data_IF_241823091909
#
_entry.id   IF_241823091909
#
_cell.length_a   1.000
_cell.length_b   1.000
_cell.length_c   1.000
_cell.angle_alpha   90.00
_cell.angle_beta   90.00
_cell.angle_gamma   90.00
#
_symmetry.space_group_name_H-M   'P 1'
#
loop_
_entity.id
_entity.type
_entity.pdbx_description
1 polymer ?
#
# COMPACT_ATOMS: atom_id res chain seq x y z
N UNK A 1 -27.06 -18.24 28.31
CA UNK A 1 -27.26 -17.38 27.46
C UNK A 1 -26.73 -16.06 27.96
N UNK A 2 -25.45 -15.60 27.44
CA UNK A 2 -24.66 -14.83 27.53
C UNK A 2 -25.06 -13.73 26.59
N UNK A 3 -25.84 -12.44 27.13
CA UNK A 3 -26.35 -11.20 26.11
C UNK A 3 -24.93 -10.92 25.26
N UNK A 4 -25.13 -10.86 23.71
CA UNK A 4 -24.53 -10.73 22.95
C UNK A 4 -24.34 -9.18 23.58
N UNK A 5 -23.03 -9.00 24.00
CA UNK A 5 -22.96 -7.46 24.08
C UNK A 5 -22.80 -6.63 22.63
N UNK A 6 -23.70 -5.61 22.62
CA UNK A 6 -24.11 -4.50 21.42
C UNK A 6 -23.38 -3.19 21.85
N UNK A 7 -21.98 -3.24 20.64
CA UNK A 7 -21.69 -2.33 20.92
C UNK A 7 -22.29 -0.65 19.66
N UNK A 8 -21.85 0.17 20.54
CA UNK A 8 -22.53 1.90 19.84
C UNK A 8 -21.92 1.89 18.41
N UNK A 9 -20.47 1.19 18.45
CA UNK A 9 -19.63 1.70 17.21
C UNK A 9 -19.06 0.81 16.27
N UNK A 10 -19.01 -0.15 16.19
CA UNK A 10 -17.72 -1.09 15.53
C UNK A 10 -16.71 -0.70 13.74
N UNK A 11 -15.91 -0.56 13.96
CA UNK A 11 -15.21 0.19 13.05
C UNK A 11 -14.11 -1.22 12.28
N UNK A 12 -14.23 -1.05 11.43
CA UNK A 12 -13.48 -2.44 9.83
C UNK A 12 -12.27 -1.60 9.65
N UNK A 13 -11.64 -2.16 9.97
CA UNK A 13 -9.71 -1.67 9.45
C UNK A 13 -9.31 -1.14 10.44
N UNK A 14 -8.12 -1.57 11.12
CA UNK A 14 -6.84 -1.04 12.21
C UNK A 14 -6.11 0.06 11.70
N UNK A 15 -6.11 0.29 10.52
CA UNK A 15 -5.32 1.30 9.87
C UNK A 15 -5.24 2.89 10.85
N UNK A 16 -4.75 4.25 9.97
CA UNK A 16 -4.26 5.43 10.85
C UNK A 16 -6.02 6.05 10.83
N UNK A 17 -6.76 5.74 10.15
CA UNK A 17 -7.96 6.23 10.11
C UNK A 17 -9.26 5.78 11.05
N UNK A 18 -8.99 4.23 10.98
CA UNK A 18 -9.62 3.73 12.58
C UNK A 18 -9.26 3.54 13.40
N UNK A 19 -8.13 3.86 13.86
CA UNK A 19 -7.44 4.03 14.94
C UNK A 19 -8.09 5.49 16.05
N UNK A 20 -8.04 6.54 14.72
CA UNK A 20 -8.47 8.23 15.25
C UNK A 20 -9.96 7.63 15.26
N UNK A 21 -11.09 6.95 14.23
CA UNK A 21 -12.47 7.09 14.59
C UNK A 21 -12.58 6.31 16.27
N UNK A 22 -11.48 5.03 16.69
CA UNK A 22 -11.19 4.21 17.48
C UNK A 22 -11.59 5.31 19.54
N UNK A 23 -10.54 6.23 18.90
CA UNK A 23 -9.93 7.34 19.80
C UNK A 23 -10.88 8.43 20.52
N UNK A 24 -11.70 9.09 19.06
CA UNK A 24 -12.66 9.86 19.36
C UNK A 24 -14.07 8.95 20.16
N UNK A 25 -14.72 7.83 19.64
CA UNK A 25 -15.36 6.73 19.97
C UNK A 25 -15.06 6.71 21.61
N UNK A 26 -13.78 6.33 21.84
CA UNK A 26 -13.66 6.30 23.13
C UNK A 26 -13.88 7.57 24.31
N UNK A 27 -13.58 8.46 23.32
CA UNK A 27 -13.38 9.99 24.23
C UNK A 27 -15.03 10.54 24.49
N UNK A 28 -16.24 9.79 23.52
CA UNK A 28 -17.29 10.27 23.64
C UNK A 28 -17.94 8.88 24.79
N UNK A 29 -17.52 8.40 24.92
CA UNK A 29 -17.62 7.13 25.97
C UNK A 29 -18.24 6.21 25.23
N UNK A 30 -18.35 5.90 23.92
CA UNK A 30 -19.14 4.89 22.85
C UNK A 30 -18.46 3.70 23.37
N UNK A 31 -19.61 2.82 23.36
CA UNK A 31 -18.42 1.47 23.75
C UNK A 31 -17.95 1.18 21.81
N UNK A 32 -17.13 0.57 21.42
CA UNK A 32 -16.57 0.43 20.20
C UNK A 32 -15.26 -0.44 20.43
N UNK A 33 -15.54 -1.40 19.35
CA UNK A 33 -14.78 -2.20 19.26
C UNK A 33 -14.19 -2.04 16.94
N UNK A 34 -12.86 -2.65 17.25
CA UNK A 34 -12.13 -2.26 15.90
C UNK A 34 -12.06 -3.74 15.22
N UNK A 35 -12.02 -3.78 14.14
CA UNK A 35 -11.79 -5.52 13.59
C UNK A 35 -11.17 -4.85 12.30
N UNK A 36 -9.87 -5.80 12.39
CA UNK A 36 -8.99 -5.88 11.37
C UNK A 36 -8.45 -7.28 10.76
N UNK A 37 -8.43 -7.01 9.21
CA UNK A 37 -7.62 -9.01 8.99
C UNK A 37 -6.56 -8.95 9.18
N UNK A 38 -6.29 -8.44 9.27
CA UNK A 38 -4.39 -8.27 9.45
C UNK A 38 -3.60 -8.03 10.60
N UNK A 39 -2.42 -7.03 10.90
CA UNK A 39 -1.98 -6.67 11.57
C UNK A 39 -2.20 -5.39 12.02
N UNK A 40 -2.26 -4.70 13.13
CA UNK A 40 -2.50 -3.38 13.27
C UNK A 40 -1.44 -2.84 12.02
N UNK A 41 -1.98 -1.18 11.71
CA UNK A 41 -1.57 -0.44 10.38
C UNK A 41 -1.07 -1.25 9.30
N UNK A 42 -1.83 -2.52 8.87
CA UNK A 42 -1.44 -3.96 7.85
C UNK A 42 -0.84 -2.83 6.25
N UNK A 43 -1.52 -2.22 6.11
CA UNK A 43 -1.45 -1.30 4.90
C UNK A 43 0.60 -0.56 4.86
N UNK A 44 0.85 -0.42 5.78
CA UNK A 44 1.94 0.35 6.19
C UNK A 44 3.41 -0.42 6.49
N UNK A 45 2.68 -1.82 6.82
CA UNK A 45 3.60 -3.09 6.98
C UNK A 45 3.62 -3.57 5.16
N UNK A 46 2.94 -2.69 4.45
CA UNK A 46 2.90 -3.86 2.71
C UNK A 46 3.78 -2.68 2.34
N UNK A 47 4.06 -1.68 2.98
CA UNK A 47 5.05 -0.37 2.59
C UNK A 47 6.74 -0.74 2.22
N UNK A 48 7.57 0.16 0.93
CA UNK A 48 8.83 -0.87 1.16
C UNK A 48 9.51 -0.53 2.56
N UNK A 49 10.47 -1.43 2.65
CA UNK A 49 10.86 -1.27 4.07
C UNK A 49 12.03 0.60 3.82
N UNK A 50 11.78 0.97 5.18
CA UNK A 50 13.10 2.41 5.21
C UNK A 50 12.22 3.35 4.24
N UNK A 51 11.06 3.20 3.83
CA UNK A 51 10.31 4.02 3.17
C UNK A 51 9.74 5.39 3.82
N UNK A 52 10.55 6.34 3.55
CA UNK A 52 10.21 7.70 3.94
C UNK A 52 9.11 8.43 3.54
N UNK A 53 8.03 8.80 4.76
CA UNK A 53 6.92 9.62 4.17
C UNK A 53 7.07 10.88 3.42
N UNK A 54 5.50 11.17 2.57
CA UNK A 54 5.56 12.23 1.73
C UNK A 54 5.00 13.29 2.09
N UNK A 55 4.26 13.08 3.84
CA UNK A 55 3.88 13.95 4.57
C UNK A 55 5.15 13.92 6.03
N UNK A 56 4.77 15.62 7.05
CA UNK A 56 5.47 15.45 7.59
C UNK A 56 4.76 14.68 8.91
N UNK A 57 5.58 14.58 10.24
CA UNK A 57 5.30 13.70 11.52
C UNK A 57 3.78 14.53 11.77
N UNK A 58 3.56 15.78 12.01
CA UNK A 58 2.61 16.65 12.02
C UNK A 58 0.79 15.85 11.47
N UNK A 59 1.09 15.71 9.75
CA UNK A 59 0.44 15.40 8.99
C UNK A 59 -0.12 13.69 9.36
N UNK A 60 0.43 13.31 10.22
CA UNK A 60 0.54 11.51 10.77
C UNK A 60 -0.34 11.42 11.57
N UNK A 61 0.15 12.69 12.63
CA UNK A 61 -0.67 12.77 14.47
C UNK A 61 -1.94 12.33 13.94
N UNK A 62 -2.01 11.18 15.28
CA UNK A 62 -3.56 11.07 15.89
C UNK A 62 -3.59 11.40 17.21
N UNK A 63 -5.28 11.13 17.29
CA UNK A 63 -5.35 11.90 18.85
C UNK A 63 -4.68 12.43 19.86
N UNK A 64 -4.47 13.62 18.91
CA UNK A 64 -3.29 14.79 19.44
C UNK A 64 -2.05 14.20 20.08
N UNK A 65 -1.38 12.91 20.27
CA UNK A 65 -0.55 12.39 19.97
C UNK A 65 0.83 12.82 19.24
N UNK A 66 1.78 13.13 19.85
CA UNK A 66 3.39 13.84 19.15
C UNK A 66 3.81 12.23 18.23
N UNK A 67 4.18 12.55 16.99
CA UNK A 67 4.81 11.39 16.41
C UNK A 67 6.52 12.31 16.33
N UNK A 68 7.37 12.07 17.26
CA UNK A 68 8.43 12.19 16.69
C UNK A 68 9.25 11.85 16.36
N UNK A 69 9.70 12.52 15.09
CA UNK A 69 11.07 11.73 14.67
C UNK A 69 12.41 12.94 14.55
N UNK A 70 13.09 12.15 14.09
CA UNK A 70 14.76 13.16 13.87
C UNK A 70 14.86 13.33 13.03
N UNK A 71 13.80 12.94 11.45
CA UNK A 71 13.70 13.62 9.78
C UNK A 71 12.84 14.52 9.60
N UNK A 72 12.72 15.25 8.55
CA UNK A 72 11.55 16.13 8.69
C UNK A 72 10.34 15.55 7.96
N UNK A 73 10.94 14.36 7.75
CA UNK A 73 9.86 12.83 6.89
C UNK A 73 9.78 12.12 7.68
N UNK A 74 9.14 11.03 8.76
CA UNK A 74 9.04 9.95 9.16
C UNK A 74 9.47 8.94 8.08
N UNK A 75 10.00 7.76 8.75
CA UNK A 75 9.88 6.43 8.34
C UNK A 75 8.91 5.74 8.56
N UNK A 76 8.61 4.80 7.76
CA UNK A 76 7.85 3.76 7.85
C UNK A 76 7.52 2.74 9.26
N UNK A 77 9.09 2.48 9.77
CA UNK A 77 9.34 1.79 11.11
C UNK A 77 8.68 2.99 12.03
N UNK A 78 9.26 4.29 12.05
CA UNK A 78 8.88 5.31 13.53
C UNK A 78 7.64 5.68 13.50
N UNK A 79 6.36 5.77 11.80
CA UNK A 79 5.60 5.51 11.93
C UNK A 79 4.46 4.02 12.35
N UNK A 80 5.06 3.12 12.24
CA UNK A 80 4.46 1.71 12.74
C UNK A 80 4.47 1.68 14.09
N UNK A 81 5.79 1.80 14.47
CA UNK A 81 5.64 2.19 16.25
C UNK A 81 4.95 2.84 16.84
N UNK A 82 4.98 4.39 16.29
CA UNK A 82 3.92 4.92 17.19
C UNK A 82 2.70 4.67 16.95
N UNK A 83 2.11 4.48 15.79
CA UNK A 83 0.34 4.30 15.64
C UNK A 83 0.31 2.73 16.87
N UNK A 84 1.25 1.98 16.88
CA UNK A 84 1.35 0.98 17.75
C UNK A 84 1.01 1.60 19.49
N UNK A 85 2.10 2.73 19.60
CA UNK A 85 1.83 2.66 20.77
C UNK A 85 0.80 3.48 21.19
N UNK A 86 0.51 4.36 20.16
CA UNK A 86 -0.97 5.29 20.57
C UNK A 86 -2.26 4.36 20.66
N UNK A 87 -2.26 2.83 20.12
CA UNK A 87 -3.49 1.91 20.29
C UNK A 87 -3.26 1.44 21.76
N UNK A 88 -1.97 1.19 21.58
CA UNK A 88 -1.95 0.66 23.44
C UNK A 88 -1.90 1.68 24.30
N UNK A 89 -1.08 3.07 24.39
CA UNK A 89 -1.74 3.91 25.25
C UNK A 89 -3.35 4.48 25.65
N UNK A 90 -4.07 4.57 24.29
CA UNK A 90 -5.64 4.38 24.46
C UNK A 90 -6.53 3.41 25.20
N UNK A 91 -5.47 2.12 25.30
CA UNK A 91 -6.12 0.68 25.10
C UNK A 91 -7.52 0.76 24.72
N UNK A 92 -7.05 0.39 22.99
CA UNK A 92 -8.23 0.90 22.21
C UNK A 92 -8.67 -1.12 21.67
N UNK A 93 -9.78 -1.06 22.15
CA UNK A 93 -10.39 -2.46 22.05
C UNK A 93 -10.34 -2.90 20.34
N UNK A 94 -9.27 -3.64 19.81
CA UNK A 94 -8.68 -4.18 18.53
C UNK A 94 -8.86 -5.64 18.47
N UNK A 95 -9.46 -6.09 17.69
CA UNK A 95 -9.20 -7.77 17.86
C UNK A 95 -8.64 -7.98 16.05
N UNK A 96 -7.42 -8.40 15.80
CA UNK A 96 -6.24 -8.50 14.98
C UNK A 96 -6.66 -10.00 14.70
N UNK A 97 -6.27 -9.75 12.95
CA UNK A 97 -6.25 -11.44 12.28
C UNK A 97 -8.38 -11.85 12.31
N UNK A 98 -9.08 -10.52 12.39
CA UNK A 98 -10.38 -11.07 12.50
C UNK A 98 -10.80 -10.58 11.03
N UNK A 99 -10.84 -11.41 9.69
CA UNK A 99 -12.07 -10.67 8.76
C UNK A 99 -13.18 -10.48 8.80
N UNK A 100 -13.59 -8.63 8.44
CA UNK A 100 -15.04 -8.64 8.06
C UNK A 100 -15.34 -9.40 6.86
N UNK A 101 -16.93 -10.07 6.51
CA UNK A 101 -17.17 -11.05 5.67
C UNK A 101 -18.01 -10.26 4.97
N UNK A 102 -18.99 -9.63 5.60
CA UNK A 102 -20.42 -9.43 5.20
C UNK A 102 -20.49 -8.68 6.42
N UNK A 103 -22.03 -7.32 6.33
CA UNK A 103 -22.58 -6.89 7.29
C UNK A 103 -24.64 -6.36 7.10
N UNK A 104 -24.97 -7.02 8.06
CA UNK A 104 -26.56 -6.87 7.68
C UNK A 104 -27.08 -5.78 8.72
N UNK A 105 -28.08 -6.02 8.21
CA UNK A 105 -29.10 -4.84 9.29
C UNK A 105 -29.31 -3.43 8.59
N UNK A 106 -29.86 -2.47 9.46
CA UNK A 106 -30.33 -1.16 9.20
C UNK A 106 -29.60 -0.10 10.71
N UNK A 107 -29.40 1.31 10.22
CA UNK A 107 -29.05 1.97 11.32
C UNK A 107 -29.64 1.66 12.68
N UNK A 108 -28.49 1.11 13.69
CA UNK A 108 -28.86 0.87 14.46
C UNK A 108 -29.27 -0.55 14.94
N UNK A 109 -29.19 -1.21 14.47
CA UNK A 109 -28.77 -2.80 14.58
C UNK A 109 -28.46 -3.35 13.78
N UNK A 110 -27.13 -3.54 13.46
CA UNK A 110 -25.90 -3.72 12.42
C UNK A 110 -25.95 -5.07 13.33
N UNK A 111 -25.50 -6.59 12.11
CA UNK A 111 -24.68 -7.59 12.39
C UNK A 111 -23.20 -7.24 11.69
N UNK A 112 -21.69 -7.58 12.28
CA UNK A 112 -20.95 -7.84 11.09
C UNK A 112 -20.94 -9.25 11.86
N UNK A 113 -20.67 -10.17 10.62
CA UNK A 113 -20.06 -11.24 10.62
C UNK A 113 -18.84 -11.16 9.73
N UNK A 114 -17.82 -11.89 11.21
CA UNK A 114 -16.48 -11.93 10.62
C UNK A 114 -16.17 -13.79 9.97
N UNK A 115 -14.81 -14.14 9.97
CA UNK A 115 -14.76 -15.20 9.72
C UNK A 115 -14.41 -15.88 11.10
N UNK A 116 -14.44 -15.33 12.55
CA UNK A 116 -14.71 -15.88 13.42
C UNK A 116 -16.12 -15.93 14.37
N UNK A 117 -16.68 -14.56 14.16
CA UNK A 117 -17.66 -14.32 15.16
C UNK A 117 -18.89 -13.72 14.41
N UNK A 118 -19.76 -13.34 15.25
CA UNK A 118 -20.50 -12.34 14.84
C UNK A 118 -20.62 -11.10 15.58
N UNK A 119 -21.10 -9.83 15.26
CA UNK A 119 -20.73 -8.49 15.98
C UNK A 119 -22.18 -7.72 16.29
N UNK A 120 -22.82 -7.47 17.47
CA UNK A 120 -23.64 -6.26 17.45
C UNK A 120 -23.45 -5.11 17.38
N UNK A 121 -23.79 -4.48 16.53
CA UNK A 121 -23.38 -3.05 16.67
C UNK A 121 -24.76 -1.69 16.16
N UNK A 122 -24.65 -0.54 16.99
CA UNK A 122 -25.54 0.59 16.06
C UNK A 122 -25.31 0.67 15.10
N UNK A 123 -23.73 1.65 14.81
CA UNK A 123 -23.14 2.12 13.61
C UNK A 123 -21.95 1.55 13.74
N UNK A 124 -21.62 1.57 11.59
CA UNK A 124 -20.62 0.84 11.44
C UNK A 124 -19.73 2.16 10.61
N UNK A 125 -18.27 2.33 10.88
CA UNK A 125 -17.57 3.19 10.32
C UNK A 125 -16.39 1.91 9.28
N UNK A 126 -16.58 1.96 8.12
CA UNK A 126 -15.57 1.62 7.26
C UNK A 126 -14.62 2.09 6.58
N UNK A 127 -13.19 1.57 7.60
CA UNK A 127 -12.13 2.50 7.53
C UNK A 127 -10.51 1.48 6.53
N UNK A 128 -11.46 0.40 6.12
CA UNK A 128 -10.98 -0.66 5.39
C UNK A 128 -9.67 -0.16 4.36
N UNK A 129 -9.52 1.35 3.74
CA UNK A 129 -8.59 1.83 2.94
C UNK A 129 -8.37 0.99 1.54
N UNK A 130 -7.51 1.29 0.58
CA UNK A 130 -7.29 0.58 -1.04
C UNK A 130 -6.55 0.15 -1.30
N UNK A 131 -4.69 0.19 -0.39
CA UNK A 131 -3.76 -0.09 -0.85
C UNK A 131 -4.49 -1.73 -0.92
N UNK A 132 -4.53 -2.71 -0.32
CA UNK A 132 -4.91 -3.97 -0.43
C UNK A 132 -5.17 -4.46 -2.01
N UNK A 133 -5.75 -3.63 -2.45
CA UNK A 133 -6.51 -3.89 -4.19
C UNK A 133 -5.72 -3.60 -5.01
N UNK A 134 -4.78 -4.11 -5.65
CA UNK A 134 -3.90 -2.91 -6.87
C UNK A 134 -4.33 -3.66 -7.65
N UNK A 135 -4.61 -2.97 -8.89
CA UNK A 135 -4.94 -2.84 -10.09
C UNK A 135 -3.92 -3.29 -10.77
N UNK A 136 -4.76 -4.48 -11.93
CA UNK A 136 -4.03 -5.53 -12.13
C UNK A 136 -3.73 -5.20 -13.76
N UNK A 137 -2.66 -6.08 -14.35
CA UNK A 137 -2.40 -5.73 -15.47
C UNK A 137 -3.59 -6.46 -16.46
N UNK A 138 -4.24 -7.11 -16.03
CA UNK A 138 -5.14 -8.47 -17.08
C UNK A 138 -4.81 -9.26 -18.14
N UNK A 139 -3.23 -10.05 -17.82
CA UNK A 139 -2.62 -10.23 -18.76
C UNK A 139 -2.34 -11.86 -18.45
N UNK A 140 -1.81 -12.70 -19.63
CA UNK A 140 -1.57 -14.14 -19.25
C UNK A 140 -0.18 -14.05 -18.65
N UNK A 141 -0.03 -14.78 -17.37
CA UNK A 141 1.52 -14.17 -16.65
C UNK A 141 1.85 -13.55 -15.58
N UNK A 142 0.46 -12.84 -15.21
CA UNK A 142 0.52 -12.01 -14.21
C UNK A 142 0.34 -12.37 -13.30
N UNK A 143 0.14 -13.60 -12.47
CA UNK A 143 0.24 -14.27 -11.46
C UNK A 143 1.36 -15.51 -11.25
N UNK A 144 2.40 -15.03 -12.19
CA UNK A 144 4.22 -15.82 -11.86
C UNK A 144 4.85 -15.23 -10.55
N UNK A 145 5.36 -16.08 -10.20
CA UNK A 145 5.59 -15.79 -8.67
C UNK A 145 7.09 -14.44 -9.04
N UNK A 146 7.54 -14.24 -9.95
CA UNK A 146 8.28 -13.34 -10.03
C UNK A 146 7.56 -11.68 -10.25
N UNK A 147 6.31 -11.78 -10.54
CA UNK A 147 5.48 -10.88 -11.05
C UNK A 147 4.74 -10.51 -9.67
N UNK A 148 5.08 -9.00 -8.91
CA UNK A 148 4.77 -8.14 -8.18
C UNK A 148 4.09 -6.78 -8.44
N UNK A 149 2.59 -7.08 -7.53
CA UNK A 149 2.29 -5.49 -7.54
C UNK A 149 2.58 -4.92 -5.91
N UNK A 150 3.43 -5.09 -5.49
CA UNK A 150 4.18 -4.30 -4.14
C UNK A 150 5.74 -4.31 -4.23
N UNK A 151 6.20 -2.72 -4.48
CA UNK A 151 7.67 -3.16 -4.32
C UNK A 151 8.07 -3.22 -2.51
N UNK A 152 9.05 -3.71 -1.74
CA UNK A 152 9.65 -3.89 -1.02
C UNK A 152 10.73 -3.08 -0.53
N UNK A 153 11.44 -4.02 -1.20
CA UNK A 153 12.76 -3.64 -1.30
C UNK A 153 13.91 -3.68 -2.72
N UNK A 154 15.22 -3.22 -2.72
CA UNK A 154 15.83 -3.73 -3.97
C UNK A 154 16.93 -4.63 -3.85
N UNK A 155 17.29 -4.85 -2.48
CA UNK A 155 18.80 -5.86 -2.41
C UNK A 155 18.63 -7.08 -3.28
N UNK A 156 17.83 -7.89 -3.33
CA UNK A 156 17.75 -9.03 -3.65
C UNK A 156 17.97 -9.18 -5.33
N UNK A 157 17.75 -8.00 -5.82
CA UNK A 157 17.52 -7.90 -7.41
C UNK A 157 18.78 -7.05 -8.18
N UNK A 158 19.70 -7.17 -7.02
CA UNK A 158 21.06 -6.91 -8.15
C UNK A 158 22.00 -7.45 -8.83
N UNK A 159 22.19 -7.10 -9.97
CA UNK A 159 22.41 -7.57 -10.98
C UNK A 159 21.44 -8.01 -11.97
N UNK A 160 19.83 -8.54 -11.57
CA UNK A 160 19.33 -9.20 -12.04
C UNK A 160 18.42 -8.18 -13.48
N UNK A 161 18.08 -8.70 -14.31
CA UNK A 161 16.74 -7.50 -15.37
C UNK A 161 15.66 -7.61 -14.65
N UNK A 162 15.05 -6.30 -14.41
CA UNK A 162 13.98 -5.94 -14.00
C UNK A 162 13.18 -4.86 -15.00
N UNK A 163 12.07 -5.21 -15.10
CA UNK A 163 10.87 -4.64 -15.73
C UNK A 163 10.00 -4.16 -14.72
N UNK A 164 10.05 -2.72 -15.02
CA UNK A 164 9.15 -2.11 -13.74
C UNK A 164 8.24 -1.20 -15.07
N UNK A 165 6.65 -1.65 -14.25
CA UNK A 165 5.69 -1.14 -14.94
C UNK A 165 4.97 0.08 -14.37
N UNK A 166 4.89 0.89 -15.42
CA UNK A 166 4.23 2.27 -14.62
C UNK A 166 5.19 3.52 -14.55
N UNK A 167 4.74 4.32 -14.27
CA UNK A 167 4.97 6.16 -14.35
C UNK A 167 4.68 7.06 -13.34
N UNK A 168 4.24 6.55 -12.08
CA UNK A 168 3.59 7.49 -11.40
C UNK A 168 4.55 7.06 -10.00
N UNK A 169 4.27 7.59 -8.64
CA UNK A 169 5.28 7.42 -7.23
C UNK A 169 5.77 6.03 -7.19
N UNK A 170 5.20 5.13 -6.69
CA UNK A 170 5.38 3.94 -6.78
C UNK A 170 6.46 3.39 -7.87
N UNK A 171 5.84 3.75 -9.17
CA UNK A 171 6.94 2.97 -10.34
C UNK A 171 8.47 3.46 -9.96
N UNK A 172 8.38 4.48 -10.03
CA UNK A 172 9.44 6.04 -9.73
C UNK A 172 10.69 5.56 -9.26
N UNK A 173 10.02 5.58 -7.57
CA UNK A 173 10.74 5.12 -6.55
C UNK A 173 11.22 3.70 -6.64
N UNK A 174 10.69 3.00 -7.03
CA UNK A 174 10.84 1.34 -7.60
C UNK A 174 12.13 1.53 -7.98
N UNK A 175 12.23 2.18 -9.54
CA UNK A 175 12.99 1.97 -10.49
C UNK A 175 14.25 3.17 -9.88
N UNK A 176 13.84 3.98 -9.30
CA UNK A 176 15.50 4.99 -8.38
C UNK A 176 15.88 3.45 -7.57
N UNK A 177 15.39 2.71 -6.93
CA UNK A 177 15.86 2.33 -5.40
C UNK A 177 16.84 0.62 -6.59
N UNK A 178 15.88 0.02 -6.99
CA UNK A 178 16.62 -1.17 -8.18
C UNK A 178 17.51 -0.45 -8.73
N UNK A 179 17.70 0.45 -9.73
CA UNK A 179 19.00 1.09 -10.23
C UNK A 179 19.83 1.43 -9.39
N UNK A 180 19.66 1.80 -8.35
CA UNK A 180 20.97 2.39 -7.36
C UNK A 180 21.40 1.27 -6.47
N UNK A 181 20.82 0.30 -6.79
CA UNK A 181 21.45 -0.99 -6.48
C UNK A 181 21.88 -2.23 -7.27
N UNK A 182 21.92 -1.70 -8.26
CA UNK A 182 22.85 -2.47 -9.09
C UNK A 182 21.92 -3.45 -10.10
N UNK A 183 20.34 -3.26 -10.44
CA UNK A 183 19.90 -3.84 -11.11
C UNK A 183 19.63 -3.51 -12.40
N UNK A 184 19.42 -3.88 -13.49
CA UNK A 184 19.25 -3.58 -14.75
C UNK A 184 17.45 -3.62 -15.00
N UNK A 185 17.52 -1.97 -14.99
CA UNK A 185 16.08 -1.45 -14.76
C UNK A 185 15.57 -1.07 -16.21
N UNK A 186 14.68 -1.57 -16.62
CA UNK A 186 13.33 -1.31 -17.82
C UNK A 186 12.25 -0.58 -17.25
N UNK A 187 12.03 0.49 -17.56
CA UNK A 187 10.24 1.05 -17.35
C UNK A 187 9.54 0.72 -18.58
N UNK A 188 8.30 0.25 -18.13
CA UNK A 188 7.43 0.25 -18.93
C UNK A 188 5.91 1.10 -18.82
N UNK A 189 6.21 2.24 -19.97
CA UNK A 189 5.09 3.62 -19.64
C UNK A 189 4.13 3.79 -20.52
N UNK A 190 2.53 3.64 -20.19
CA UNK A 190 1.46 3.77 -21.10
C UNK A 190 1.37 4.94 -21.78
N UNK A 191 2.05 5.96 -20.94
CA UNK A 191 1.56 7.00 -21.52
C UNK A 191 2.75 7.36 -22.34
N UNK A 192 2.76 8.64 -22.56
CA UNK A 192 4.37 9.58 -23.25
C UNK A 192 5.59 10.01 -22.58
N UNK A 193 5.03 9.99 -21.23
CA UNK A 193 5.94 10.61 -20.12
C UNK A 193 6.14 9.95 -18.86
N UNK A 194 6.75 10.41 -18.36
CA UNK A 194 6.97 9.93 -16.86
C UNK A 194 5.59 11.38 -16.32
N UNK A 195 4.72 10.91 -15.12
CA UNK A 195 3.68 11.38 -15.13
C UNK A 195 4.26 12.79 -14.20
N UNK A 196 3.37 13.66 -14.56
CA UNK A 196 4.08 15.16 -14.00
C UNK A 196 3.25 15.27 -12.49
N UNK A 197 2.37 14.10 -12.04
CA UNK A 197 2.21 14.02 -10.62
C UNK A 197 3.09 13.44 -10.24
N UNK A 198 4.41 12.68 -10.82
CA UNK A 198 5.31 12.28 -9.29
C UNK A 198 5.83 13.69 -8.54
N UNK A 199 6.40 13.49 -7.86
CA UNK A 199 6.29 14.76 -6.71
C UNK A 199 7.70 14.93 -7.20
N UNK A 200 8.27 16.13 -7.17
CA UNK A 200 9.20 17.75 -7.56
C UNK A 200 10.53 16.82 -7.57
N UNK A 201 11.28 16.33 -5.91
CA UNK A 201 12.18 16.13 -5.51
C UNK A 201 12.52 14.22 -6.13
N UNK A 202 11.56 13.54 -6.66
CA UNK A 202 11.64 12.26 -7.30
C UNK A 202 11.75 12.35 -8.68
N UNK A 203 10.91 13.33 -9.59
CA UNK A 203 10.49 13.10 -11.08
C UNK A 203 11.89 13.68 -11.87
N UNK A 204 13.11 14.56 -10.92
CA UNK A 204 14.12 15.08 -12.00
C UNK A 204 15.43 14.15 -11.95
N UNK A 205 15.45 12.84 -10.56
CA UNK A 205 16.43 12.24 -10.17
C UNK A 205 16.05 11.17 -11.53
N UNK A 206 14.90 10.31 -11.75
CA UNK A 206 14.50 9.65 -12.82
C UNK A 206 14.59 9.93 -14.01
N UNK A 207 14.40 11.10 -14.40
CA UNK A 207 14.53 11.98 -15.86
C UNK A 207 15.96 11.44 -16.26
N UNK A 208 16.72 11.88 -15.36
CA UNK A 208 18.08 12.44 -15.55
C UNK A 208 18.90 10.57 -15.76
N UNK A 209 18.27 9.90 -14.84
CA UNK A 209 18.58 8.83 -14.88
C UNK A 209 18.53 7.91 -16.42
N UNK A 210 17.10 8.16 -16.72
CA UNK A 210 16.56 7.56 -17.91
C UNK A 210 17.15 8.51 -19.40
N UNK A 211 17.74 10.17 -19.15
CA UNK A 211 18.32 10.62 -20.24
C UNK A 211 19.54 10.24 -19.97
N UNK A 212 20.26 9.75 -19.38
CA UNK A 212 21.89 9.33 -19.24
C UNK A 212 21.54 7.49 -19.51
N UNK A 213 20.81 6.86 -19.60
CA UNK A 213 20.58 5.49 -20.04
C UNK A 213 20.76 4.54 -18.81
N UNK A 214 21.39 4.99 -17.76
CA UNK A 214 21.28 3.95 -16.18
C UNK A 214 20.16 3.27 -16.09
N UNK A 215 18.48 4.27 -16.92
CA UNK A 215 17.29 2.91 -16.54
C UNK A 215 16.98 3.80 -17.83
N UNK A 216 16.59 2.08 -18.76
CA UNK A 216 15.74 1.87 -19.97
C UNK A 216 14.33 2.72 -19.45
N UNK A 217 13.89 3.18 -20.50
CA UNK A 217 12.60 3.77 -20.89
C UNK A 217 11.77 3.65 -22.27
N UNK A 218 10.42 2.52 -22.34
CA UNK A 218 9.84 2.84 -23.21
C UNK A 218 8.45 3.00 -23.25
N UNK A 219 7.71 3.95 -24.11
CA UNK A 219 6.34 4.68 -23.49
C UNK A 219 5.50 4.69 -24.70
N UNK A 220 4.39 4.73 -24.61
CA UNK A 220 3.29 4.23 -25.04
C UNK A 220 2.76 2.70 -24.95
N UNK A 221 3.25 1.77 -24.02
CA UNK A 221 3.70 0.85 -23.86
C UNK A 221 2.45 0.23 -23.36
N UNK A 222 1.99 -0.84 -23.67
CA UNK A 222 0.72 -2.07 -23.64
C UNK A 222 1.71 -3.70 -23.15
N UNK A 223 1.56 -3.60 -22.13
CA UNK A 223 1.74 -5.20 -21.88
C UNK A 223 0.91 -6.53 -22.36
N UNK A 224 1.29 -7.29 -22.82
CA UNK A 224 0.77 -8.44 -23.89
C UNK A 224 0.92 -9.61 -23.34
N UNK A 225 2.23 -10.04 -22.31
CA UNK A 225 2.12 -11.72 -21.69
C UNK A 225 3.24 -11.34 -20.88
N UNK A 226 3.52 -12.04 -19.76
CA UNK A 226 4.67 -12.32 -18.96
C UNK A 226 4.78 -13.47 -19.08
N UNK A 227 5.80 -14.18 -19.47
CA UNK A 227 6.27 -15.85 -19.17
C UNK A 227 7.74 -15.76 -18.22
N UNK A 228 8.06 -17.14 -17.88
CA UNK A 228 8.67 -17.63 -16.58
C UNK A 228 10.75 -16.38 -16.49
N UNK A 229 10.56 -15.55 -17.86
CA UNK A 229 12.22 -15.38 -18.18
C UNK A 229 12.15 -14.11 -19.31
N UNK A 230 10.15 -13.32 -19.42
CA UNK A 230 10.11 -12.54 -20.46
C UNK A 230 9.12 -11.63 -20.36
N UNK A 231 9.22 -10.26 -20.95
CA UNK A 231 7.90 -9.35 -20.69
C UNK A 231 7.73 -9.31 -22.14
N UNK A 232 5.92 -9.32 -22.18
CA UNK A 232 6.06 -9.36 -24.17
C UNK A 232 5.22 -7.52 -24.24
N UNK A 233 5.64 -6.63 -25.12
CA UNK A 233 4.42 -5.42 -24.80
C UNK A 233 4.34 -5.19 -26.16
N UNK A 234 3.32 -4.18 -26.26
CA UNK A 234 3.41 -3.34 -28.00
C UNK A 234 3.61 -1.95 -27.14
N UNK A 235 3.82 -1.35 -28.47
CA UNK A 235 4.40 0.55 -28.62
C UNK A 235 3.96 0.52 -29.86
N UNK A 236 4.05 1.94 -29.88
CA UNK A 236 3.70 2.59 -31.27
C UNK A 236 4.45 1.79 -32.52
N UNK A 237 5.74 1.17 -32.41
CA UNK A 237 6.87 0.62 -33.44
C UNK A 237 6.26 -0.73 -34.02
N UNK A 238 5.97 -1.23 -32.47
CA UNK A 238 5.41 -2.80 -33.06
C UNK A 238 5.64 -3.76 -31.96
N UNK A 239 5.25 -5.05 -31.79
CA UNK A 239 5.39 -5.82 -30.75
C UNK A 239 7.22 -6.25 -30.32
N UNK A 240 7.27 -6.05 -28.90
CA UNK A 240 8.52 -6.00 -28.28
C UNK A 240 8.58 -7.33 -27.38
N UNK A 241 9.65 -7.37 -26.61
CA UNK A 241 9.94 -8.83 -25.51
C UNK A 241 11.29 -8.50 -24.98
N UNK A 242 11.49 -8.53 -24.01
CA UNK A 242 12.41 -8.01 -22.92
C UNK A 242 12.55 -9.11 -22.09
N UNK A 243 13.87 -9.21 -21.57
CA UNK A 243 14.56 -10.31 -20.75
C UNK A 243 13.90 -9.62 -19.05
N UNK A 244 13.22 -10.57 -18.42
CA UNK A 244 12.94 -10.21 -17.03
C UNK A 244 13.36 -11.18 -15.62
N UNK A 245 14.21 -10.90 -14.92
CA UNK A 245 13.77 -11.77 -14.04
C UNK A 245 13.07 -11.66 -12.42
N UNK A 246 12.03 -10.46 -12.86
CA UNK A 246 11.57 -9.68 -12.13
C UNK A 246 10.37 -8.48 -12.85
N UNK A 247 9.09 -8.85 -11.96
CA UNK A 247 8.43 -7.74 -12.77
C UNK A 247 7.81 -6.96 -11.36
N UNK A 248 8.07 -5.63 -11.69
CA UNK A 248 7.00 -4.68 -10.57
C UNK A 248 5.50 -3.94 -11.27
N UNK A 249 4.61 -4.40 -11.04
CA UNK A 249 3.48 -4.28 -11.53
C UNK A 249 2.83 -3.06 -11.01
N UNK A 250 3.59 -1.35 -10.72
CA UNK A 250 3.40 -0.69 -9.76
C UNK A 250 2.58 0.40 -10.72
N UNK A 251 0.80 -0.21 -10.89
CA UNK A 251 0.17 0.84 -11.61
C UNK A 251 -1.25 1.42 -10.79
N UNK A 252 -0.73 0.97 -9.82
CA UNK A 252 -1.80 1.69 -8.56
C UNK A 252 -2.64 0.89 -8.12
N UNK A 253 -3.35 1.54 -6.79
CA UNK A 253 -4.37 0.20 -6.20
C UNK A 253 -6.17 1.16 -6.58
#
# INVERSE_FOLDING_TARGET
MSESQQYDVAIVGAGPVGLACAIEAGRQNLSHIVVEKGSLVNSLIGYPTNMEFFSTPELLEIGGYPLVSSRYKPLREETIDYYHRVARTENLNIHLSEKVLRLEGKRGQFTLHTDKKSIQTRNVIVATGFFDQPNLLNVEGENLDHVHHYFKEAYAYSGRDVVVVGAKNSAAKAALLLNRQGANVTMLIRGAEVAPTVKYWIRPDLINRIDEGSIAAFYHTKITGITASTVHFTDKTGEHSLPSEAVFALIGY
#
